data_IF_958316546786
#
_entry.id   IF_958316546786
#
_cell.length_a   1.000
_cell.length_b   1.000
_cell.length_c   1.000
_cell.angle_alpha   90.00
_cell.angle_beta   90.00
_cell.angle_gamma   90.00
#
_symmetry.space_group_name_H-M   'P 1'
#
loop_
_entity.id
_entity.type
_entity.pdbx_description
1 polymer ?
#
# COMPACT_ATOMS: atom_id res chain seq x y z
N UNK A 1 35.39 39.00 -81.20
CA UNK A 1 33.99 38.87 -81.57
C UNK A 1 34.13 36.97 -80.83
N UNK A 2 33.68 37.31 -79.44
CA UNK A 2 32.51 35.71 -78.81
C UNK A 2 32.80 36.20 -77.33
N UNK A 3 31.37 36.96 -76.85
CA UNK A 3 31.30 37.10 -75.55
C UNK A 3 30.71 36.06 -75.21
N UNK A 4 31.62 35.82 -73.68
CA UNK A 4 31.26 34.70 -73.04
C UNK A 4 30.13 35.52 -71.53
N UNK A 5 29.17 35.03 -71.39
CA UNK A 5 28.31 34.78 -70.42
C UNK A 5 28.56 34.47 -69.04
N UNK A 6 28.69 34.95 -67.95
CA UNK A 6 29.21 34.21 -66.79
C UNK A 6 27.63 33.97 -65.80
N UNK A 7 27.31 32.68 -65.93
CA UNK A 7 26.14 32.74 -65.42
C UNK A 7 26.63 32.44 -63.40
N UNK A 8 26.28 33.64 -62.70
CA UNK A 8 26.20 33.56 -61.28
C UNK A 8 25.35 32.86 -60.54
N UNK A 9 25.28 31.50 -59.94
CA UNK A 9 24.51 30.67 -59.41
C UNK A 9 24.66 31.15 -57.74
N UNK A 10 22.97 31.43 -57.23
CA UNK A 10 22.91 32.18 -56.01
C UNK A 10 22.42 30.99 -55.17
N UNK A 11 23.36 30.05 -54.81
CA UNK A 11 22.27 28.91 -53.52
C UNK A 11 21.94 29.78 -52.28
N UNK A 12 20.59 29.74 -52.44
CA UNK A 12 20.30 30.27 -50.97
C UNK A 12 20.37 29.03 -50.22
N UNK A 13 20.91 28.94 -48.84
CA UNK A 13 20.63 28.25 -47.74
C UNK A 13 19.85 28.36 -47.24
N UNK A 14 18.75 27.63 -46.89
CA UNK A 14 17.39 27.46 -46.00
C UNK A 14 18.48 26.67 -45.04
N UNK A 15 17.95 27.18 -44.20
CA UNK A 15 18.44 27.33 -42.54
C UNK A 15 17.08 26.79 -41.53
N UNK A 16 16.44 25.51 -41.67
CA UNK A 16 15.51 25.13 -40.75
C UNK A 16 15.89 24.65 -39.37
N UNK A 17 15.22 26.10 -38.53
CA UNK A 17 15.96 25.77 -37.19
C UNK A 17 14.71 24.85 -36.40
N UNK A 18 14.76 23.72 -36.29
CA UNK A 18 13.78 22.80 -35.56
C UNK A 18 13.75 23.78 -33.86
N UNK A 19 12.64 24.13 -33.33
CA UNK A 19 12.67 24.83 -32.36
C UNK A 19 12.33 23.23 -31.57
N UNK A 20 12.56 22.58 -30.70
CA UNK A 20 12.33 21.85 -30.00
C UNK A 20 11.33 22.52 -28.80
N UNK A 21 10.13 22.15 -29.21
CA UNK A 21 9.06 22.39 -28.06
C UNK A 21 9.43 20.94 -27.04
N UNK A 22 10.38 21.48 -25.80
CA UNK A 22 10.27 21.21 -24.31
C UNK A 22 8.74 20.73 -24.38
N UNK A 23 8.09 19.61 -24.40
CA UNK A 23 6.37 19.25 -23.73
C UNK A 23 7.03 19.87 -22.41
N UNK A 24 6.90 20.69 -21.67
CA UNK A 24 6.21 20.68 -20.23
C UNK A 24 5.45 19.66 -20.11
N UNK A 25 5.52 18.44 -19.21
CA UNK A 25 4.72 17.55 -18.66
C UNK A 25 4.49 18.31 -17.54
N UNK A 26 3.31 19.17 -17.46
CA UNK A 26 3.09 19.69 -16.17
C UNK A 26 2.33 18.46 -15.25
N UNK A 27 2.82 18.42 -14.24
CA UNK A 27 2.56 17.30 -13.48
C UNK A 27 0.82 17.91 -13.39
N UNK A 28 0.24 16.92 -13.73
CA UNK A 28 -1.81 17.06 -13.81
C UNK A 28 -1.50 16.89 -11.90
N UNK A 29 -2.47 18.12 -11.56
CA UNK A 29 -2.91 18.12 -9.90
C UNK A 29 -3.47 16.57 -9.90
N UNK A 30 -2.82 16.39 -8.71
CA UNK A 30 -3.81 15.21 -7.98
C UNK A 30 -4.59 14.96 -7.84
N UNK A 31 -5.87 13.67 -8.60
CA UNK A 31 -7.09 13.49 -8.57
C UNK A 31 -7.52 13.40 -6.96
N UNK A 32 -8.01 14.43 -6.46
CA UNK A 32 -8.63 14.22 -5.09
C UNK A 32 -9.48 12.84 -5.02
N UNK A 33 -9.07 11.88 -3.93
CA UNK A 33 -9.87 11.10 -3.71
C UNK A 33 -11.30 11.16 -3.08
N UNK A 34 -12.57 10.50 -3.33
CA UNK A 34 -13.87 10.51 -2.59
C UNK A 34 -13.76 9.37 -1.75
N UNK A 35 -13.23 8.22 -1.80
CA UNK A 35 -13.66 7.20 -0.90
C UNK A 35 -12.05 7.04 -0.58
N UNK A 36 -12.02 6.06 0.56
CA UNK A 36 -10.99 5.27 0.89
C UNK A 36 -11.59 3.54 1.15
N UNK A 37 -11.28 3.00 1.18
CA UNK A 37 -11.10 1.78 1.05
C UNK A 37 -9.53 0.71 1.84
N UNK A 38 -10.12 -0.12 3.06
CA UNK A 38 -9.27 0.04 4.07
C UNK A 38 -9.66 -1.32 3.94
N UNK A 39 -8.25 -2.22 3.66
CA UNK A 39 -8.19 -3.74 3.76
C UNK A 39 -7.15 -4.24 4.93
N UNK A 40 -7.69 -5.10 5.90
CA UNK A 40 -7.29 -5.49 7.20
C UNK A 40 -6.46 -6.31 6.62
N UNK A 41 -4.76 -6.60 8.01
CA UNK A 41 -4.40 -7.37 7.77
C UNK A 41 -4.72 -8.97 8.55
N UNK A 42 -3.57 -9.91 8.11
CA UNK A 42 -3.74 -11.36 9.17
C UNK A 42 -3.58 -10.88 10.78
N UNK A 43 -4.32 -12.19 11.30
CA UNK A 43 -4.70 -12.13 12.84
C UNK A 43 -5.70 -10.57 13.66
N UNK A 44 -6.41 -9.99 12.04
CA UNK A 44 -7.23 -8.66 12.76
C UNK A 44 -8.30 -8.72 12.33
N UNK A 45 -9.23 -7.84 11.89
CA UNK A 45 -10.61 -7.79 11.26
C UNK A 45 -10.78 -6.54 10.34
N UNK A 46 -11.90 -5.96 10.10
CA UNK A 46 -12.18 -4.66 9.45
C UNK A 46 -12.30 -3.73 10.88
N UNK A 47 -12.17 -4.03 12.15
CA UNK A 47 -12.52 -2.91 13.08
C UNK A 47 -11.18 -2.83 13.54
N UNK A 48 -10.06 -3.13 12.97
CA UNK A 48 -8.61 -2.73 13.23
C UNK A 48 -8.77 -1.15 12.86
N UNK A 49 -9.35 -0.48 11.73
CA UNK A 49 -9.24 0.53 11.69
C UNK A 49 -10.18 1.62 12.06
N UNK A 50 -10.89 1.32 13.43
CA UNK A 50 -12.24 2.36 13.88
C UNK A 50 -11.34 3.43 14.50
N UNK A 51 -9.93 3.62 14.58
CA UNK A 51 -9.27 4.87 14.90
C UNK A 51 -9.27 5.87 13.87
N UNK A 52 -9.23 5.13 12.55
CA UNK A 52 -8.81 5.83 11.23
C UNK A 52 -10.01 6.38 10.63
N UNK A 53 -11.08 5.62 10.96
CA UNK A 53 -12.20 5.47 9.49
C UNK A 53 -12.64 7.37 10.57
N UNK A 54 -12.81 7.59 11.65
CA UNK A 54 -13.77 9.30 11.85
C UNK A 54 -12.98 9.96 11.68
N UNK A 55 -11.47 9.98 11.41
CA UNK A 55 -10.50 10.75 11.25
C UNK A 55 -10.96 11.15 9.46
N UNK A 56 -10.60 10.24 8.35
CA UNK A 56 -10.96 10.57 7.38
C UNK A 56 -12.47 10.51 6.78
N UNK A 57 -13.41 10.39 7.79
CA UNK A 57 -14.86 10.59 7.45
C UNK A 57 -14.88 12.39 7.95
N UNK A 58 -14.39 12.67 8.93
CA UNK A 58 -14.15 14.23 8.71
C UNK A 58 -13.76 15.04 8.30
N UNK A 59 -12.47 14.19 7.52
CA UNK A 59 -12.19 15.00 6.08
C UNK A 59 -12.91 15.06 4.58
N UNK A 60 -14.39 14.67 5.13
CA UNK A 60 -15.04 14.22 4.04
C UNK A 60 -15.15 13.25 2.84
N UNK A 61 -14.65 12.14 3.29
CA UNK A 61 -14.45 10.86 2.18
C UNK A 61 -15.06 9.80 2.49
N UNK A 62 -15.69 9.31 1.85
CA UNK A 62 -16.48 7.63 2.11
C UNK A 62 -15.31 7.18 2.40
N UNK A 63 -15.57 6.50 3.86
CA UNK A 63 -14.71 4.73 3.77
C UNK A 63 -15.42 3.68 4.32
N UNK A 64 -14.64 2.61 3.62
CA UNK A 64 -15.86 1.78 3.40
C UNK A 64 -14.26 0.85 4.08
N UNK A 65 -14.32 -0.13 4.93
CA UNK A 65 -13.61 -1.29 5.83
C UNK A 65 -13.83 -2.30 5.21
N UNK A 66 -13.05 -3.97 4.46
CA UNK A 66 -13.25 -5.12 4.00
C UNK A 66 -12.85 -5.84 5.02
N UNK A 67 -14.26 -6.73 5.05
CA UNK A 67 -13.56 -8.03 5.76
C UNK A 67 -13.72 -8.95 5.01
N UNK A 68 -12.22 -9.24 5.14
CA UNK A 68 -11.17 -10.47 4.59
C UNK A 68 -11.69 -11.34 5.15
N UNK A 69 -11.99 -12.65 4.53
CA UNK A 69 -12.60 -14.15 5.17
C UNK A 69 -11.55 -15.17 5.79
N UNK A 70 -9.85 -14.20 4.93
CA UNK A 70 -8.44 -15.16 5.65
C UNK A 70 -8.83 -16.41 5.46
N UNK A 71 -9.52 -16.98 4.65
CA UNK A 71 -9.51 -18.46 4.01
C UNK A 71 -8.77 -18.94 2.95
N UNK A 72 -8.40 -18.05 2.22
CA UNK A 72 -7.65 -17.82 0.77
C UNK A 72 -7.61 -17.04 0.22
N UNK A 73 -6.37 -16.86 -0.13
CA UNK A 73 -6.17 -15.12 -1.05
C UNK A 73 -6.81 -14.70 -2.30
N UNK A 74 -7.63 -15.88 -2.72
CA UNK A 74 -8.72 -15.12 -3.63
C UNK A 74 -10.01 -15.06 -3.29
N UNK A 75 -10.26 -15.67 -2.06
CA UNK A 75 -11.48 -14.94 -1.25
C UNK A 75 -11.29 -13.50 -1.25
N UNK A 76 -9.81 -13.02 -0.32
CA UNK A 76 -9.90 -12.03 0.60
C UNK A 76 -9.41 -10.76 -0.86
N UNK A 77 -9.17 -11.43 -2.13
CA UNK A 77 -8.85 -10.60 -3.39
C UNK A 77 -10.64 -10.37 -3.53
N UNK A 78 -11.11 -11.32 -3.91
CA UNK A 78 -12.36 -11.24 -4.35
C UNK A 78 -13.49 -10.40 -3.07
N UNK A 79 -13.57 -10.36 -2.15
CA UNK A 79 -14.14 -9.46 -0.67
C UNK A 79 -13.80 -8.17 -1.10
N UNK A 80 -12.38 -7.97 -1.54
CA UNK A 80 -12.20 -6.35 -2.10
C UNK A 80 -12.58 -5.86 -3.31
N UNK A 81 -12.50 -6.77 -4.24
CA UNK A 81 -13.19 -6.27 -5.45
C UNK A 81 -14.85 -5.77 -5.48
N UNK A 82 -15.44 -7.01 -4.56
CA UNK A 82 -16.61 -6.58 -4.09
C UNK A 82 -17.33 -4.60 -3.67
N UNK A 83 -16.16 -4.69 -2.62
CA UNK A 83 -15.96 -3.29 -1.59
C UNK A 83 -15.68 -2.66 -3.18
N UNK A 84 -14.66 -2.39 -3.80
CA UNK A 84 -14.09 -1.55 -4.71
C UNK A 84 -15.49 -1.22 -5.81
N UNK A 85 -16.37 -2.13 -6.72
CA UNK A 85 -17.24 -2.20 -7.19
C UNK A 85 -18.48 -1.28 -6.93
N UNK A 86 -18.94 -0.76 -5.48
CA UNK A 86 -19.43 -0.26 -4.39
C UNK A 86 -19.15 1.18 -4.66
N UNK A 87 -17.83 1.68 -5.25
CA UNK A 87 -17.09 3.42 -5.11
C UNK A 87 -17.58 3.94 -6.10
N UNK A 88 -17.82 5.02 -6.11
CA UNK A 88 -18.70 6.00 -7.09
C UNK A 88 -17.51 6.83 -7.70
N UNK A 89 -16.16 6.71 -7.42
CA UNK A 89 -15.29 7.34 -8.14
C UNK A 89 -13.70 7.59 -7.47
N UNK A 90 -13.27 8.13 -7.89
CA UNK A 90 -11.48 8.08 -7.35
C UNK A 90 -11.26 7.64 -6.17
N UNK A 91 -10.78 6.91 -5.73
CA UNK A 91 -10.40 5.51 -4.60
C UNK A 91 -9.31 5.58 -4.34
N UNK A 92 -8.75 5.56 -2.65
CA UNK A 92 -7.61 5.39 -2.78
C UNK A 92 -7.19 3.65 -1.87
N UNK A 93 -6.85 3.02 -2.13
CA UNK A 93 -7.13 2.00 -1.57
C UNK A 93 -5.80 1.44 -0.81
N UNK A 94 -6.39 1.32 0.52
CA UNK A 94 -5.18 0.63 1.89
C UNK A 94 -5.12 -0.44 2.49
N UNK A 95 -4.27 -0.99 2.42
CA UNK A 95 -3.82 -2.52 3.04
C UNK A 95 -2.69 -2.37 4.47
N UNK A 96 -3.38 -3.16 4.98
CA UNK A 96 -2.14 -3.38 6.62
C UNK A 96 -1.99 -5.01 6.39
N UNK A 97 -0.23 -4.62 6.30
CA UNK A 97 0.42 -6.18 6.89
C UNK A 97 0.14 -6.94 5.33
N UNK A 98 -0.32 -8.64 6.35
CA UNK A 98 -0.73 -8.84 4.74
C UNK A 98 -1.74 -8.62 3.51
N UNK A 99 -2.64 -7.55 3.95
CA UNK A 99 -3.27 -6.61 2.93
C UNK A 99 -2.99 -6.38 1.91
N UNK A 100 -1.01 -5.59 2.16
CA UNK A 100 -0.66 -5.50 0.89
C UNK A 100 -0.68 -5.85 -0.46
N UNK A 101 -0.47 -7.13 0.37
CA UNK A 101 -0.67 -8.45 -0.89
C UNK A 101 -2.15 -8.46 -2.03
N UNK A 102 -3.22 -8.14 -0.89
CA UNK A 102 -4.44 -7.83 -1.63
C UNK A 102 -4.51 -6.95 -2.59
N UNK A 103 -4.17 -5.54 -1.92
CA UNK A 103 -4.34 -4.14 -2.68
C UNK A 103 -3.20 -4.26 -3.75
N UNK A 104 -2.13 -4.74 -3.66
CA UNK A 104 -1.32 -4.79 -4.82
C UNK A 104 -1.70 -5.98 -5.89
N UNK A 105 -2.58 -6.78 -6.03
CA UNK A 105 -3.43 -7.86 -6.86
C UNK A 105 -4.54 -6.71 -7.19
N UNK A 106 -5.42 -6.01 -6.54
CA UNK A 106 -6.79 -5.34 -6.50
C UNK A 106 -6.34 -4.05 -7.23
N UNK A 107 -5.37 -3.36 -6.68
CA UNK A 107 -5.50 -1.82 -7.31
C UNK A 107 -5.35 -1.08 -8.72
N UNK A 108 -5.38 -2.25 -9.37
CA UNK A 108 -5.40 -1.98 -10.87
C UNK A 108 -6.89 -1.48 -11.22
N UNK A 109 -7.89 -1.68 -10.60
CA UNK A 109 -8.96 -1.08 -10.90
C UNK A 109 -8.78 0.29 -11.00
N UNK A 110 -9.81 0.54 -11.91
CA UNK A 110 -9.49 2.08 -12.66
C UNK A 110 -10.34 2.84 -11.59
N UNK A 111 -10.94 2.69 -11.22
CA UNK A 111 -11.47 3.78 -9.91
C UNK A 111 -10.17 3.94 -8.62
N UNK A 112 -8.98 3.46 -8.34
CA UNK A 112 -8.18 2.93 -7.50
C UNK A 112 -7.56 4.20 -8.43
N UNK A 113 -6.99 5.29 -7.77
CA UNK A 113 -6.21 5.90 -7.72
C UNK A 113 -4.90 6.60 -7.25
N UNK A 114 -4.73 6.24 -5.87
CA UNK A 114 -3.14 5.79 -5.12
C UNK A 114 -3.34 4.42 -3.68
N UNK A 115 -2.58 4.00 -3.81
CA UNK A 115 -2.44 2.98 -2.98
C UNK A 115 -1.04 3.47 -1.95
N UNK A 116 -1.95 2.60 -0.60
CA UNK A 116 -1.18 3.11 0.61
C UNK A 116 -0.98 1.71 1.53
N UNK A 117 0.24 1.93 1.42
CA UNK A 117 0.84 0.46 2.83
C UNK A 117 1.25 0.51 3.58
N UNK A 118 0.61 -0.26 4.88
CA UNK A 118 0.48 0.47 6.38
C UNK A 118 1.36 -0.77 6.90
N UNK A 119 2.70 -1.23 7.38
CA UNK A 119 3.64 -2.54 7.91
C UNK A 119 3.41 -3.70 6.79
N UNK A 120 3.02 -3.43 5.45
CA UNK A 120 2.54 -4.14 4.49
C UNK A 120 3.34 -4.84 3.46
N UNK A 121 2.72 -5.88 3.16
CA UNK A 121 3.58 -6.92 2.19
C UNK A 121 3.41 -6.09 1.03
N UNK A 122 4.70 -6.57 -0.34
CA UNK A 122 4.22 -5.51 -1.60
C UNK A 122 5.53 -6.28 -2.53
N UNK A 123 4.49 -7.34 -2.83
CA UNK A 123 5.46 -7.89 -3.11
C UNK A 123 5.16 -7.72 -4.98
N UNK A 124 6.41 -8.29 -6.18
CA UNK A 124 6.18 -8.58 -7.20
C UNK A 124 5.01 -9.16 -7.93
N UNK A 125 4.46 -8.97 -9.27
CA UNK A 125 4.07 -10.20 -10.10
C UNK A 125 4.69 -11.56 -9.80
N UNK A 126 4.05 -12.27 -9.41
CA UNK A 126 4.68 -13.72 -9.27
C UNK A 126 5.55 -14.19 -8.12
N UNK A 127 6.27 -12.92 -7.41
CA UNK A 127 7.31 -13.17 -6.69
C UNK A 127 6.75 -14.25 -5.18
N UNK A 128 8.01 -14.62 -4.85
CA UNK A 128 8.16 -15.79 -3.32
C UNK A 128 8.26 -14.72 -2.12
N UNK A 129 7.60 -14.15 -1.68
CA UNK A 129 7.33 -13.27 -0.61
C UNK A 129 8.22 -13.80 0.37
N UNK A 130 8.18 -15.32 0.58
CA UNK A 130 8.26 -16.18 1.83
C UNK A 130 10.09 -16.20 1.41
N UNK A 131 10.71 -16.19 0.39
CA UNK A 131 12.05 -16.30 0.00
C UNK A 131 12.56 -14.99 -0.55
N UNK A 132 11.60 -13.68 -0.58
CA UNK A 132 12.20 -12.36 -0.36
C UNK A 132 12.28 -12.08 1.43
N UNK A 133 11.47 -12.42 2.25
CA UNK A 133 11.08 -11.88 3.46
C UNK A 133 12.60 -12.69 4.16
N UNK A 134 13.06 -13.95 4.09
CA UNK A 134 13.68 -14.83 4.32
C UNK A 134 15.28 -14.17 4.04
N UNK A 135 15.45 -12.88 3.13
CA UNK A 135 16.54 -12.04 3.12
C UNK A 135 16.63 -11.18 4.29
N UNK A 136 15.85 -10.93 5.35
CA UNK A 136 16.01 -10.07 6.50
C UNK A 136 16.15 -10.91 7.58
N UNK A 137 16.01 -9.93 8.89
CA UNK A 137 16.11 -10.23 10.08
C UNK A 137 14.53 -10.73 10.57
N UNK A 138 14.49 -12.03 10.80
CA UNK A 138 13.04 -12.84 10.94
C UNK A 138 12.33 -11.98 12.04
N UNK A 139 11.80 -11.74 12.04
CA UNK A 139 10.62 -10.99 13.10
C UNK A 139 10.43 -12.19 13.80
N UNK A 140 10.29 -11.65 15.63
CA UNK A 140 9.60 -12.28 16.94
C UNK A 140 8.77 -13.00 17.07
N UNK A 141 7.63 -12.14 16.67
CA UNK A 141 6.55 -12.70 16.44
C UNK A 141 6.16 -14.14 15.61
N UNK A 142 7.23 -14.19 14.47
CA UNK A 142 6.61 -16.15 13.75
C UNK A 142 7.10 -17.32 15.14
N UNK A 143 7.71 -17.11 16.06
CA UNK A 143 8.11 -17.63 16.92
C UNK A 143 6.15 -18.14 18.03
N UNK A 144 5.66 -17.37 17.69
CA UNK A 144 4.27 -17.77 18.78
C UNK A 144 3.37 -18.00 17.40
N UNK A 145 3.36 -18.70 16.37
CA UNK A 145 2.73 -19.29 15.41
C UNK A 145 2.28 -20.72 15.83
N UNK A 146 0.85 -20.89 15.92
CA UNK A 146 0.03 -21.63 16.54
C UNK A 146 -0.97 -22.02 15.07
N UNK A 147 -0.63 -23.37 14.67
CA UNK A 147 -1.26 -24.02 13.37
C UNK A 147 -2.04 -24.93 13.59
N UNK A 148 -3.33 -25.23 13.59
CA UNK A 148 -4.67 -26.14 13.89
C UNK A 148 -5.53 -26.20 12.49
N UNK A 149 -5.37 -27.26 11.97
CA UNK A 149 -6.55 -27.73 11.25
C UNK A 149 -6.33 -26.76 9.45
N UNK A 150 -5.50 -26.39 9.53
CA UNK A 150 -4.93 -25.98 8.32
C UNK A 150 -5.10 -24.14 8.51
N UNK A 151 -5.24 -23.69 9.71
CA UNK A 151 -5.29 -21.96 10.00
C UNK A 151 -3.80 -21.87 10.88
N UNK A 152 -3.46 -21.12 11.12
CA UNK A 152 -2.43 -20.33 12.24
C UNK A 152 -3.64 -19.20 12.89
N UNK A 153 -2.44 -19.11 13.70
CA UNK A 153 -2.69 -17.55 14.43
C UNK A 153 -1.98 -17.30 15.21
N UNK A 154 -1.19 -16.04 15.92
CA UNK A 154 -0.56 -15.89 16.87
C UNK A 154 -0.92 -16.40 18.34
N UNK A 155 -0.37 -17.04 19.35
CA UNK A 155 -0.49 -17.26 20.33
C UNK A 155 -0.62 -15.55 21.75
N UNK A 156 -1.03 -15.45 22.73
CA UNK A 156 -1.08 -14.60 23.58
C UNK A 156 0.21 -13.88 23.60
N UNK A 157 1.25 -14.30 23.78
CA UNK A 157 2.21 -13.41 24.51
C UNK A 157 3.22 -12.85 22.86
N UNK A 158 3.15 -13.52 21.73
CA UNK A 158 3.70 -12.60 21.06
C UNK A 158 2.37 -11.68 20.16
N UNK A 159 1.47 -12.02 20.41
CA UNK A 159 0.31 -11.20 19.72
C UNK A 159 0.60 -9.89 20.61
N UNK A 160 0.57 -9.73 22.09
CA UNK A 160 0.52 -8.77 23.07
C UNK A 160 1.89 -8.02 23.19
N UNK A 161 3.02 -8.82 22.77
CA UNK A 161 4.49 -8.51 22.94
C UNK A 161 4.81 -8.08 21.37
N UNK A 162 4.37 -8.70 20.35
CA UNK A 162 5.45 -8.72 19.19
C UNK A 162 4.26 -7.83 17.89
N UNK A 163 3.40 -8.60 18.13
CA UNK A 163 2.05 -7.89 16.89
C UNK A 163 1.44 -6.47 17.94
N UNK A 164 0.93 -6.32 18.90
CA UNK A 164 0.38 -4.89 19.28
C UNK A 164 1.46 -4.28 20.85
N UNK A 165 2.94 -4.61 20.58
CA UNK A 165 3.57 -4.05 21.76
C UNK A 165 3.71 -2.77 21.94
N UNK A 166 3.16 -1.71 21.44
CA UNK A 166 2.73 -0.59 21.83
C UNK A 166 1.31 -0.02 22.44
N UNK A 167 0.65 -1.20 22.44
CA UNK A 167 -0.67 -0.95 22.99
C UNK A 167 -0.57 -1.22 24.58
N UNK A 168 -1.85 -0.71 24.88
CA UNK A 168 -2.12 -0.97 26.66
C UNK A 168 -2.31 -2.04 26.50
N UNK A 169 -1.30 -2.97 27.72
CA UNK A 169 -2.00 -4.52 27.81
C UNK A 169 -3.03 -5.13 27.71
N UNK A 170 -4.08 -4.47 28.31
CA UNK A 170 -5.57 -4.64 28.70
C UNK A 170 -6.03 -4.62 26.98
N UNK A 171 -5.74 -3.21 26.13
CA UNK A 171 -6.24 -3.37 24.94
C UNK A 171 -6.05 -4.79 23.75
N UNK A 172 -4.57 -4.79 24.25
CA UNK A 172 -3.83 -5.29 23.18
C UNK A 172 -4.36 -7.02 23.87
N UNK A 173 -4.47 -7.37 24.84
CA UNK A 173 -5.61 -8.70 25.13
C UNK A 173 -6.98 -8.54 24.35
N UNK A 174 -7.29 -8.01 24.65
CA UNK A 174 -8.76 -7.66 24.09
C UNK A 174 -8.74 -8.14 22.32
N UNK A 175 -7.72 -7.37 21.73
CA UNK A 175 -7.77 -7.82 20.04
C UNK A 175 -7.20 -8.95 20.12
N UNK A 176 -6.61 -9.62 20.79
CA UNK A 176 -5.74 -10.93 21.00
C UNK A 176 -6.98 -11.82 20.81
N UNK A 177 -8.00 -11.88 21.89
CA UNK A 177 -9.19 -12.65 21.86
C UNK A 177 -10.28 -12.97 20.47
N UNK A 178 -9.88 -11.61 19.39
CA UNK A 178 -10.48 -11.59 18.10
C UNK A 178 -9.94 -11.44 17.13
N UNK A 179 -8.78 -12.34 17.11
CA UNK A 179 -7.97 -12.19 16.26
C UNK A 179 -8.40 -13.23 15.22
N UNK A 180 -9.11 -12.88 13.58
CA UNK A 180 -9.11 -13.52 12.95
C UNK A 180 -7.90 -14.95 12.61
N UNK A 181 -8.48 -16.13 12.63
CA UNK A 181 -7.48 -16.95 12.15
C UNK A 181 -7.11 -17.12 10.78
N UNK A 182 -5.38 -17.25 9.98
CA UNK A 182 -5.50 -17.13 9.02
C UNK A 182 -5.25 -18.49 8.46
N UNK A 183 -5.55 -18.96 7.10
CA UNK A 183 -5.64 -19.80 6.20
C UNK A 183 -3.84 -20.22 6.71
N UNK A 184 -3.54 -21.20 6.47
CA UNK A 184 -2.18 -21.90 5.90
C UNK A 184 -1.79 -21.45 4.97
N UNK A 185 -2.66 -21.89 3.73
CA UNK A 185 -2.33 -21.60 2.33
C UNK A 185 -1.96 -20.01 1.53
N UNK A 186 -2.22 -19.05 2.73
CA UNK A 186 -1.84 -17.60 2.78
C UNK A 186 -0.44 -17.03 2.42
N UNK A 187 -0.10 -18.02 3.11
CA UNK A 187 1.64 -17.86 3.55
C UNK A 187 2.47 -18.06 2.43
N UNK A 188 2.16 -19.18 1.34
CA UNK A 188 2.72 -19.61 0.48
C UNK A 188 1.91 -18.49 -0.89
N UNK A 189 0.55 -17.62 -0.90
CA UNK A 189 0.22 -17.42 -2.57
C UNK A 189 1.27 -16.12 -2.77
N UNK A 190 1.02 -16.15 -3.66
CA UNK A 190 1.71 -14.88 -4.85
C UNK A 190 0.74 -14.47 -5.18
N UNK A 191 0.92 -13.40 -5.56
CA UNK A 191 0.12 -11.90 -6.89
C UNK A 191 0.61 -12.42 -8.25
N UNK A 192 -0.28 -12.01 -8.83
CA UNK A 192 -0.87 -11.92 -10.10
C UNK A 192 -0.22 -10.50 -10.73
N UNK A 193 -0.67 -9.65 -9.94
CA UNK A 193 -0.62 -8.28 -10.28
C UNK A 193 0.53 -7.64 -9.14
N UNK A 194 1.23 -6.47 -9.64
CA UNK A 194 1.70 -5.38 -8.85
C UNK A 194 1.58 -4.38 -9.12
N UNK A 195 0.28 -3.80 -8.24
CA UNK A 195 -0.45 -2.55 -9.19
C UNK A 195 0.41 -1.59 -8.50
N UNK A 196 1.15 -1.08 -7.24
CA UNK A 196 2.04 -0.72 -7.11
C UNK A 196 3.07 0.12 -8.72
N UNK A 197 3.34 -0.69 -9.61
CA UNK A 197 4.30 -0.47 -10.61
C UNK A 197 3.58 0.62 -11.32
N UNK A 198 2.35 0.96 -11.61
CA UNK A 198 1.87 1.89 -12.01
C UNK A 198 0.78 2.66 -11.70
N UNK A 199 0.42 2.53 -10.17
CA UNK A 199 0.12 3.62 -8.90
C UNK A 199 1.08 4.50 -8.49
N UNK A 200 0.69 5.67 -8.32
CA UNK A 200 1.16 5.89 -6.56
C UNK A 200 0.75 5.32 -5.67
N UNK A 201 1.88 5.29 -4.93
CA UNK A 201 2.31 4.98 -3.51
C UNK A 201 2.81 5.44 -2.79
N UNK A 202 2.14 4.99 -1.57
CA UNK A 202 2.83 5.40 0.53
C UNK A 202 2.65 4.03 0.88
N UNK A 203 3.49 4.73 2.20
CA UNK A 203 4.16 3.48 2.90
C UNK A 203 4.19 4.11 4.25
N UNK A 204 3.45 3.78 5.45
CA UNK A 204 3.62 3.73 6.69
C UNK A 204 4.78 2.68 7.23
N UNK A 205 6.18 3.28 7.27
CA UNK A 205 7.25 2.16 8.12
C UNK A 205 6.93 2.22 9.62
N UNK A 206 6.75 0.45 9.88
CA UNK A 206 6.55 0.53 11.63
C UNK A 206 8.02 0.60 12.44
N UNK A 207 8.53 1.18 12.82
CA UNK A 207 10.18 1.27 13.24
C UNK A 207 10.32 0.25 14.52
N UNK A 208 9.49 -0.09 15.31
CA UNK A 208 9.26 -1.08 16.82
C UNK A 208 9.05 -2.15 15.85
N UNK A 209 8.32 -2.80 14.70
CA UNK A 209 7.64 -3.59 14.18
C UNK A 209 8.48 -4.96 14.63
N UNK A 210 7.88 -5.93 14.95
CA UNK A 210 8.30 -7.16 16.12
C UNK A 210 7.58 -8.26 14.65
N UNK A 211 6.43 -8.08 14.27
CA UNK A 211 5.73 -9.07 13.00
C UNK A 211 6.45 -9.19 11.72
N UNK A 212 6.64 -7.77 11.05
CA UNK A 212 7.44 -7.63 9.76
C UNK A 212 8.78 -6.91 9.90
N UNK A 213 9.95 -7.13 9.92
CA UNK A 213 11.30 -6.62 9.81
C UNK A 213 11.08 -5.32 9.30
N UNK A 214 11.14 -4.19 10.17
CA UNK A 214 11.41 -2.40 9.67
C UNK A 214 12.37 -2.44 8.56
N UNK A 215 13.73 -3.48 8.12
CA UNK A 215 14.42 -3.51 7.07
C UNK A 215 13.94 -4.01 5.83
N UNK A 216 12.60 -4.81 5.63
CA UNK A 216 12.20 -5.45 5.38
C UNK A 216 11.23 -4.25 4.53
N UNK A 217 10.55 -3.46 5.44
CA UNK A 217 9.51 -2.53 5.25
C UNK A 217 9.96 -1.26 4.39
N UNK A 218 11.54 -0.92 4.60
CA UNK A 218 11.74 -0.40 4.07
C UNK A 218 12.52 -0.56 2.77
N UNK A 219 13.12 -1.45 2.69
CA UNK A 219 12.98 -2.05 1.38
C UNK A 219 11.96 -2.14 0.08
N UNK A 220 10.93 -2.54 0.62
CA UNK A 220 9.75 -2.57 -0.50
C UNK A 220 9.29 -1.06 -0.75
N UNK A 221 8.72 -0.28 0.51
CA UNK A 221 8.90 1.18 0.56
C UNK A 221 9.62 2.14 -0.82
N UNK A 222 11.43 1.66 -0.70
CA UNK A 222 12.27 1.83 -1.76
C UNK A 222 11.97 1.44 -3.05
N UNK A 223 11.58 0.06 -2.99
CA UNK A 223 11.05 -0.53 -4.62
C UNK A 223 10.51 0.04 -5.11
N UNK A 224 9.31 0.61 -4.76
CA UNK A 224 7.99 1.24 -4.85
C UNK A 224 8.09 2.58 -4.93
N UNK A 225 8.98 3.13 -5.25
CA UNK A 225 9.75 4.65 -4.83
C UNK A 225 8.02 5.53 -4.13
N UNK A 226 7.66 4.58 -3.16
CA UNK A 226 7.05 5.16 -2.08
C UNK A 226 6.97 6.40 -1.33
N UNK A 227 5.96 7.58 -1.19
CA UNK A 227 6.07 8.29 -0.38
C UNK A 227 6.11 7.67 1.32
N UNK A 228 7.06 8.07 1.85
CA UNK A 228 6.89 7.67 2.93
C UNK A 228 6.94 8.57 4.30
N UNK A 229 6.33 7.03 5.66
CA UNK A 229 6.42 8.11 6.96
C UNK A 229 6.70 7.00 7.76
N UNK A 230 7.81 7.22 9.00
CA UNK A 230 8.13 6.34 9.75
C UNK A 230 8.06 6.79 11.11
N UNK A 231 7.29 5.89 11.73
CA UNK A 231 6.47 5.61 12.64
C UNK A 231 7.13 5.00 13.84
N UNK A 232 7.49 5.62 15.36
CA UNK A 232 7.67 5.02 16.25
C UNK A 232 6.93 3.75 17.06
N UNK A 233 6.11 2.95 16.31
CA UNK A 233 5.44 2.23 16.75
C UNK A 233 5.13 0.89 16.23
N UNK A 234 4.92 -0.21 17.29
CA UNK A 234 4.59 -1.64 16.73
C UNK A 234 3.84 -2.45 15.29
N UNK A 235 3.43 -3.34 15.17
CA UNK A 235 3.09 -3.49 13.81
C UNK A 235 1.44 -3.22 13.65
N UNK A 236 0.36 -2.39 14.53
CA UNK A 236 -0.51 -2.21 14.59
C UNK A 236 -0.27 -0.37 14.81
N UNK A 237 0.19 0.27 13.96
CA UNK A 237 0.52 1.62 13.73
C UNK A 237 -0.93 2.73 13.56
N UNK A 238 -1.75 1.40 12.75
CA UNK A 238 -3.26 2.01 12.46
C UNK A 238 -4.11 1.72 13.85
N UNK A 239 -3.99 1.86 14.73
CA UNK A 239 -4.55 1.55 15.94
C UNK A 239 -3.49 2.59 17.07
N UNK A 240 -2.38 2.31 17.09
CA UNK A 240 -1.55 3.52 18.45
C UNK A 240 -1.52 4.61 17.45
N UNK A 241 -1.11 4.72 16.36
CA UNK A 241 -0.99 6.10 15.65
C UNK A 241 -1.82 6.39 14.98
N UNK A 242 -3.18 6.71 14.85
CA UNK A 242 -4.21 6.83 13.74
C UNK A 242 -4.34 7.60 13.11
N UNK A 243 -3.61 9.22 13.76
CA UNK A 243 -3.51 10.76 13.27
C UNK A 243 -2.40 10.76 12.54
N UNK A 244 -1.39 9.59 12.15
CA UNK A 244 -0.40 9.69 11.31
C UNK A 244 -0.63 9.22 10.00
N UNK A 245 -1.27 7.90 10.12
CA UNK A 245 -1.88 7.07 9.61
C UNK A 245 -3.03 7.63 8.72
N UNK A 246 -3.85 8.58 9.05
CA UNK A 246 -4.64 8.70 8.22
C UNK A 246 -4.42 10.21 7.35
N UNK A 247 -3.41 10.87 8.19
CA UNK A 247 -2.59 12.15 7.64
C UNK A 247 -2.07 11.23 6.15
N UNK A 248 -1.17 10.40 6.12
CA UNK A 248 -0.79 9.48 5.57
C UNK A 248 -1.62 9.47 4.11
N UNK A 249 -3.19 8.54 4.34
CA UNK A 249 -3.85 8.56 3.75
C UNK A 249 -5.01 9.66 3.15
N UNK A 250 -4.63 11.09 3.59
CA UNK A 250 -5.20 12.15 3.59
C UNK A 250 -3.98 12.57 2.46
N UNK A 251 -2.93 12.47 2.29
CA UNK A 251 -1.83 12.84 1.62
C UNK A 251 -2.09 12.20 -0.06
N UNK A 252 -2.33 10.96 0.27
CA UNK A 252 -2.46 10.12 -0.92
C UNK A 252 -3.88 10.55 -1.73
N UNK A 253 -4.84 10.75 -0.76
CA UNK A 253 -6.23 11.17 -1.41
C UNK A 253 -6.03 12.21 -1.81
N UNK A 254 -5.17 13.29 -2.44
CA UNK A 254 -4.73 14.38 -2.61
C UNK A 254 -5.68 15.58 -1.71
N UNK A 255 -5.52 15.58 -0.39
CA UNK A 255 -5.91 16.48 0.53
C UNK A 255 -5.14 16.73 1.26
N UNK A 256 -5.29 17.72 2.31
CA UNK A 256 -4.18 18.50 3.27
C UNK A 256 -4.10 17.73 4.47
N UNK A 257 -3.22 17.62 5.12
CA UNK A 257 -3.27 16.92 6.56
C UNK A 257 -4.16 17.85 7.37
N UNK A 258 -4.90 16.89 8.07
CA UNK A 258 -5.55 17.81 9.29
C UNK A 258 -4.68 18.04 11.01
N UNK A 259 -4.52 18.95 10.81
CA UNK A 259 -3.71 19.75 12.16
C UNK A 259 -4.47 19.23 13.59
#
# INVERSE_FOLDING_TARGET
MKILQRFAALAAALTVTFASQAALAGTAAPIKARNVVLVHGAYADGSSWSEVIPLLQRAGLHVTSVQNPLTSFADDVEATRRVLALQDGPTVLVGHSYAGMVISETGNDPNVTALVYVAARAPDAGEDYVALAARFPKPPASNGLVHSGGFAQLNEEAFVHDFAGDLEPARARALYAVQGRISDALFASKTTQAAWRSKPAWYAISNNDRTTSPELERFLAKRMNATTVSIDSSHVSLISHPREIANLILAAAGLDEQR
#
